data_IF_176368140263
#
_entry.id   IF_176368140263
#
_cell.length_a   1.000
_cell.length_b   1.000
_cell.length_c   1.000
_cell.angle_alpha   90.00
_cell.angle_beta   90.00
_cell.angle_gamma   90.00
#
_symmetry.space_group_name_H-M   'P 1'
#
loop_
_entity.id
_entity.type
_entity.pdbx_description
1 polymer ?
#
# COMPACT_ATOMS: atom_id res chain seq x y z
N UNK A 1 14.66 14.46 -1.63
CA UNK A 1 15.18 13.92 -3.39
C UNK A 1 16.41 13.39 -3.07
N UNK A 2 16.74 12.43 -4.26
CA UNK A 2 17.79 11.67 -4.21
C UNK A 2 18.63 11.60 -5.58
N UNK A 3 19.65 11.49 -5.97
CA UNK A 3 20.02 10.78 -6.73
C UNK A 3 20.09 9.50 -7.45
N UNK A 4 20.54 8.90 -8.94
CA UNK A 4 19.88 8.04 -9.21
C UNK A 4 21.22 6.76 -9.15
N UNK A 5 20.11 5.71 -8.45
CA UNK A 5 21.14 4.58 -7.64
C UNK A 5 21.25 4.73 -6.27
N UNK A 6 21.01 6.13 -5.72
CA UNK A 6 20.32 5.84 -3.94
C UNK A 6 18.79 5.32 -3.92
N UNK A 7 19.24 5.03 -2.74
CA UNK A 7 18.54 4.37 -2.21
C UNK A 7 17.13 5.19 -1.00
N UNK A 8 15.99 5.31 -0.93
CA UNK A 8 15.35 5.56 0.58
C UNK A 8 14.66 4.88 0.75
N UNK A 9 14.44 4.62 2.75
CA UNK A 9 13.47 3.81 3.33
C UNK A 9 12.03 4.41 3.03
N UNK A 10 10.97 3.43 3.24
CA UNK A 10 9.49 3.52 3.09
C UNK A 10 9.35 3.02 4.69
N UNK A 11 9.13 3.83 5.68
CA UNK A 11 8.88 3.52 7.22
C UNK A 11 6.81 3.61 7.53
N UNK A 12 6.29 2.22 7.27
CA UNK A 12 4.82 2.58 7.40
C UNK A 12 4.37 2.10 8.68
N UNK A 13 3.59 2.66 9.78
CA UNK A 13 3.57 2.59 10.96
C UNK A 13 1.59 2.37 10.62
N UNK A 14 0.96 1.32 10.50
CA UNK A 14 -0.36 1.09 10.57
C UNK A 14 -1.17 0.62 11.65
N UNK A 15 -2.12 1.25 12.06
CA UNK A 15 -2.59 1.01 13.36
C UNK A 15 -4.06 1.12 13.01
N UNK A 16 -5.26 0.15 13.85
CA UNK A 16 -6.46 -0.04 13.65
C UNK A 16 -6.50 1.01 15.50
N UNK A 17 -7.70 2.42 14.98
CA UNK A 17 -7.93 2.90 15.95
C UNK A 17 -9.05 2.53 16.68
N UNK A 18 -9.59 1.56 16.45
CA UNK A 18 -10.71 1.11 17.70
C UNK A 18 -11.82 0.72 17.01
N UNK A 19 -11.98 0.73 15.74
CA UNK A 19 -12.41 -0.43 14.94
C UNK A 19 -11.98 -1.90 15.08
N UNK A 20 -14.28 -2.75 15.56
CA UNK A 20 -13.50 -4.33 14.66
C UNK A 20 -13.63 -4.73 13.50
N UNK A 21 -12.13 -5.17 12.99
CA UNK A 21 -12.24 -5.59 11.93
C UNK A 21 -11.82 -7.52 11.72
N UNK A 22 -12.08 -8.24 10.79
CA UNK A 22 -11.87 -9.61 11.06
C UNK A 22 -10.55 -9.27 10.40
N UNK A 23 -10.24 -8.50 9.42
CA UNK A 23 -8.74 -8.40 8.73
C UNK A 23 -8.50 -6.64 8.19
N UNK A 24 -7.46 -6.57 8.64
CA UNK A 24 -6.87 -5.05 8.39
C UNK A 24 -5.94 -5.66 7.16
N UNK A 25 -5.56 -4.83 5.94
CA UNK A 25 -4.97 -4.85 4.96
C UNK A 25 -4.21 -3.65 4.71
N UNK A 26 -2.80 -3.37 4.47
CA UNK A 26 -2.20 -2.44 4.41
C UNK A 26 -1.91 -2.67 2.47
N UNK A 27 -1.95 -1.65 1.72
CA UNK A 27 -1.87 -1.75 -0.03
C UNK A 27 -0.40 -0.47 0.29
N UNK A 28 0.15 -1.02 -1.12
CA UNK A 28 1.61 -0.08 -0.77
C UNK A 28 1.42 -0.04 -2.35
N UNK A 29 0.68 0.81 -3.35
CA UNK A 29 1.13 0.66 -4.77
C UNK A 29 2.42 2.03 -5.52
N UNK A 30 2.87 1.08 -6.38
CA UNK A 30 4.10 2.29 -7.39
C UNK A 30 3.61 2.35 -8.84
N UNK A 31 2.94 3.64 -8.96
CA UNK A 31 2.53 4.03 -10.02
C UNK A 31 3.46 4.13 -11.26
N UNK A 32 4.78 4.18 -10.95
CA UNK A 32 5.74 3.77 -12.13
C UNK A 32 6.16 2.87 -12.42
N UNK A 33 5.85 1.55 -11.97
CA UNK A 33 5.93 0.20 -11.97
C UNK A 33 4.99 -0.82 -12.43
N UNK A 34 5.14 -1.35 -13.58
CA UNK A 34 4.42 -2.53 -14.44
C UNK A 34 4.17 -3.66 -13.03
N UNK A 35 5.83 -3.69 -12.37
CA UNK A 35 5.97 -4.94 -11.82
C UNK A 35 6.77 -4.90 -11.34
N UNK A 36 6.71 -5.02 -9.76
CA UNK A 36 8.40 -4.74 -8.52
C UNK A 36 9.25 -5.93 -9.11
N UNK A 37 10.29 -5.37 -9.03
CA UNK A 37 11.42 -6.58 -9.30
C UNK A 37 12.32 -6.06 -7.82
N UNK A 38 13.63 -6.11 -7.85
CA UNK A 38 14.74 -5.58 -7.32
C UNK A 38 15.03 -4.06 -6.97
N UNK A 39 13.95 -3.11 -7.58
CA UNK A 39 13.99 -1.96 -6.92
C UNK A 39 13.25 -1.54 -5.85
N UNK A 40 12.47 -2.70 -5.54
CA UNK A 40 11.66 -2.31 -3.80
C UNK A 40 11.93 -3.63 -3.33
N UNK A 41 12.34 -3.57 -2.18
CA UNK A 41 12.82 -4.63 -1.28
C UNK A 41 12.09 -4.80 0.26
N UNK A 42 11.38 -5.82 0.75
CA UNK A 42 10.64 -5.47 2.36
C UNK A 42 11.92 -5.70 3.12
N UNK A 43 12.27 -4.82 4.30
CA UNK A 43 13.03 -5.07 4.95
C UNK A 43 12.71 -5.56 6.04
N UNK A 44 11.51 -5.10 6.44
CA UNK A 44 10.89 -5.80 8.38
C UNK A 44 9.34 -5.93 7.73
N UNK A 45 8.75 -6.70 8.22
CA UNK A 45 7.24 -6.69 8.54
C UNK A 45 6.49 -7.49 10.09
N UNK A 46 5.92 -6.47 10.77
CA UNK A 46 5.51 -7.09 11.54
C UNK A 46 3.98 -7.49 11.80
N UNK A 47 3.34 -7.78 10.34
CA UNK A 47 1.60 -8.31 9.86
C UNK A 47 1.98 -9.66 10.08
N UNK A 48 1.22 -10.38 10.39
CA UNK A 48 1.20 -12.02 10.61
C UNK A 48 0.56 -13.00 10.03
N UNK A 49 0.26 -12.22 8.25
CA UNK A 49 0.58 -13.00 7.06
C UNK A 49 1.54 -12.45 6.31
N UNK A 50 1.90 -13.34 4.70
CA UNK A 50 2.77 -12.80 4.08
C UNK A 50 2.02 -11.62 3.04
N UNK A 51 3.45 -10.57 2.79
CA UNK A 51 2.85 -10.25 1.92
C UNK A 51 2.57 -10.64 0.35
N UNK A 52 2.20 -9.64 -0.44
CA UNK A 52 1.72 -10.34 -1.74
C UNK A 52 2.61 -8.96 -2.99
N UNK A 53 3.24 -9.63 -3.93
CA UNK A 53 3.70 -8.65 -5.27
C UNK A 53 2.18 -8.82 -6.00
N UNK A 54 1.72 -7.84 -5.93
CA UNK A 54 1.06 -7.79 -7.29
C UNK A 54 1.49 -6.94 -8.61
N UNK A 55 1.17 -7.82 -10.02
CA UNK A 55 1.29 -6.68 -11.04
C UNK A 55 0.87 -5.95 -11.20
N UNK A 56 0.64 -4.85 -12.31
CA UNK A 56 -0.30 -4.21 -13.17
C UNK A 56 -1.15 -5.39 -14.15
N UNK A 57 -2.13 -5.32 -14.01
CA UNK A 57 -3.30 -5.44 -14.68
C UNK A 57 -3.69 -6.99 -14.15
N UNK A 58 -3.80 -6.83 -12.52
CA UNK A 58 -4.12 -8.23 -11.83
C UNK A 58 -5.39 -7.40 -11.20
N UNK A 59 -6.49 -8.51 -11.20
CA UNK A 59 -7.88 -8.40 -10.87
C UNK A 59 -7.62 -7.84 -9.46
N UNK A 60 -7.79 -6.83 -8.90
CA UNK A 60 -7.61 -6.65 -7.52
C UNK A 60 -8.66 -6.21 -6.70
N UNK A 61 -9.51 -6.20 -5.31
CA UNK A 61 -10.58 -5.93 -4.68
C UNK A 61 -10.64 -4.03 -4.92
N UNK A 62 -11.75 -3.66 -5.26
CA UNK A 62 -12.23 -2.62 -5.53
C UNK A 62 -13.46 -1.82 -4.35
N UNK A 63 -13.25 -0.47 -4.34
CA UNK A 63 -14.62 0.52 -4.01
C UNK A 63 -14.81 0.16 -2.58
N UNK A 64 -14.05 -0.36 -1.33
CA UNK A 64 -14.00 -0.52 -0.20
C UNK A 64 -15.01 -2.04 -0.05
N UNK A 65 -15.06 -3.19 -1.34
CA UNK A 65 -16.33 -4.18 -1.54
C UNK A 65 -16.42 -5.41 -0.72
N UNK A 66 -14.83 -5.72 -0.29
CA UNK A 66 -14.30 -6.96 0.79
C UNK A 66 -14.07 -7.83 -0.12
N UNK A 67 -14.03 -7.59 -1.70
CA UNK A 67 -13.50 -8.52 -2.53
C UNK A 67 -14.96 -8.61 -3.77
N UNK A 68 -16.15 -8.02 -3.30
CA UNK A 68 -17.24 -8.48 -3.84
C UNK A 68 -16.72 -7.92 -5.25
N UNK A 69 -16.33 -6.78 -5.38
CA UNK A 69 -16.37 -5.99 -6.67
C UNK A 69 -14.53 -5.77 -7.11
N UNK A 70 -14.23 -5.96 -8.52
CA UNK A 70 -12.75 -5.90 -8.53
C UNK A 70 -12.45 -5.69 -9.89
N UNK A 71 -11.76 -5.06 -10.05
CA UNK A 71 -10.44 -4.08 -10.85
C UNK A 71 -9.35 -4.44 -11.42
N UNK A 72 -9.01 -4.21 -12.52
CA UNK A 72 -7.70 -4.55 -13.01
C UNK A 72 -6.51 -3.13 -11.95
N UNK A 73 -5.58 -3.70 -11.87
CA UNK A 73 -4.66 -2.60 -11.36
C UNK A 73 -3.82 -2.02 -12.41
N UNK A 74 -4.01 -0.35 -12.18
CA UNK A 74 -3.18 0.13 -13.05
C UNK A 74 -1.58 -0.19 -12.89
N UNK A 75 -1.20 -0.08 -11.80
CA UNK A 75 0.52 -0.46 -11.34
C UNK A 75 0.61 -1.77 -10.43
N UNK A 76 1.83 -1.72 -9.96
CA UNK A 76 1.95 -3.06 -9.19
C UNK A 76 1.85 -2.38 -7.38
N UNK A 77 1.71 -3.28 -6.93
CA UNK A 77 1.12 -2.93 -5.55
C UNK A 77 1.68 -4.46 -4.59
N UNK A 78 2.25 -3.49 -3.22
CA UNK A 78 1.99 -4.56 -2.50
C UNK A 78 0.96 -4.67 -1.57
N UNK A 79 0.54 -5.82 -1.31
CA UNK A 79 -0.33 -6.37 -0.56
C UNK A 79 0.13 -6.77 0.96
N UNK A 80 -0.45 -6.56 1.98
CA UNK A 80 -0.24 -7.33 2.82
C UNK A 80 -1.39 -7.48 4.11
N UNK A 81 -1.77 -8.19 4.91
CA UNK A 81 -2.99 -8.47 5.75
C UNK A 81 -2.38 -9.10 7.69
N UNK A 82 -3.17 -8.25 8.49
CA UNK A 82 -3.30 -8.90 9.35
C UNK A 82 -4.64 -9.62 9.73
N UNK A 83 -5.02 -11.13 9.77
CA UNK A 83 -6.25 -11.73 10.51
C UNK A 83 -5.71 -12.41 11.76
N UNK A 84 -6.92 -12.21 12.99
CA UNK A 84 -7.90 -10.99 13.14
C UNK A 84 -7.19 -10.06 13.52
N UNK A 85 -8.22 -8.68 13.00
CA UNK A 85 -7.73 -7.66 13.15
C UNK A 85 -8.10 -6.86 14.49
N UNK A 86 -7.23 -6.83 15.79
CA UNK A 86 -7.49 -6.70 17.07
C UNK A 86 -8.05 -4.68 17.19
N UNK A 87 -8.70 -4.41 17.61
CA UNK A 87 -8.91 -2.98 18.23
C UNK A 87 -7.64 -2.72 18.87
N UNK A 88 -6.90 -1.52 18.27
CA UNK A 88 -5.44 -0.92 18.74
C UNK A 88 -4.95 -1.88 18.40
N UNK A 89 -4.33 -2.76 17.50
CA UNK A 89 -3.67 -3.38 16.42
C UNK A 89 -2.71 -2.51 15.80
N UNK A 90 -1.23 -2.62 15.95
CA UNK A 90 -0.56 -1.61 15.58
C UNK A 90 0.74 -2.59 14.69
N UNK A 91 0.91 -2.06 13.15
CA UNK A 91 1.70 -2.40 12.72
C UNK A 91 3.13 -1.68 12.11
N UNK A 92 4.31 -2.37 12.33
CA UNK A 92 5.60 -1.78 11.10
C UNK A 92 5.33 -2.92 9.99
N UNK A 93 5.35 -1.43 8.25
CA UNK A 93 6.29 -2.39 7.69
C UNK A 93 7.24 -1.34 6.73
N UNK A 94 8.53 -2.04 6.52
CA UNK A 94 9.68 -1.64 6.24
C UNK A 94 9.73 -1.46 4.58
N UNK A 95 10.36 -0.67 3.68
CA UNK A 95 10.80 -1.29 2.79
C UNK A 95 12.14 0.09 2.13
N UNK A 96 13.21 -0.36 1.23
CA UNK A 96 14.12 -0.06 1.10
C UNK A 96 13.47 0.24 -0.59
N UNK A 97 13.39 1.38 -1.27
CA UNK A 97 13.32 1.71 -2.51
C UNK A 97 14.70 2.43 -3.05
N UNK A 98 15.04 2.10 -3.93
CA UNK A 98 16.25 1.85 -5.26
C UNK A 98 15.51 2.88 -6.87
N UNK A 99 15.02 3.73 -6.65
CA UNK A 99 14.50 4.03 -8.32
C UNK A 99 15.42 3.99 -9.38
N UNK A 100 14.81 3.31 -10.43
CA UNK A 100 15.81 2.95 -11.86
C UNK A 100 15.59 4.21 -12.49
N UNK A 101 14.67 5.12 -12.80
CA UNK A 101 14.34 6.05 -13.65
C UNK A 101 14.57 7.68 -12.58
N UNK A 102 15.22 8.72 -13.32
CA UNK A 102 14.94 10.23 -12.81
C UNK A 102 13.68 10.53 -13.15
N UNK A 103 13.21 11.20 -12.55
CA UNK A 103 12.31 12.53 -12.58
C UNK A 103 11.29 12.03 -11.30
N UNK A 104 10.35 12.56 -10.93
CA UNK A 104 9.43 11.96 -9.78
C UNK A 104 9.04 10.50 -9.39
N UNK A 105 9.10 10.05 -8.26
CA UNK A 105 9.20 8.56 -7.78
C UNK A 105 7.82 8.63 -6.88
N UNK A 106 6.60 8.39 -7.23
CA UNK A 106 5.50 8.09 -6.29
C UNK A 106 4.86 7.35 -5.96
N UNK A 107 4.90 7.03 -4.27
CA UNK A 107 4.42 5.67 -3.53
C UNK A 107 3.17 5.79 -3.07
N UNK A 108 1.76 5.35 -3.13
CA UNK A 108 0.32 5.50 -2.76
C UNK A 108 0.41 4.52 -1.51
N UNK A 109 -0.45 5.18 -0.38
CA UNK A 109 -0.48 4.49 0.78
C UNK A 109 -1.84 3.95 0.82
N UNK A 110 -2.00 3.21 1.43
CA UNK A 110 -3.94 3.00 1.92
C UNK A 110 -4.01 1.64 2.75
N UNK A 111 -4.67 2.01 3.51
CA UNK A 111 -4.99 0.49 4.65
C UNK A 111 -6.74 0.66 4.52
N UNK A 112 -7.18 -0.74 4.79
CA UNK A 112 -8.62 -1.45 5.26
C UNK A 112 -8.87 -2.27 6.23
N UNK A 113 -10.24 -1.94 6.54
CA UNK A 113 -10.30 -3.02 7.59
C UNK A 113 -11.67 -3.59 7.10
N UNK A 114 -11.89 -4.95 7.01
CA UNK A 114 -13.02 -5.65 6.67
C UNK A 114 -13.26 -6.34 7.74
N UNK A 115 -14.72 -6.26 7.95
CA UNK A 115 -15.51 -5.92 7.17
C UNK A 115 -15.51 -4.36 7.26
N UNK A 116 -15.86 -3.65 5.57
CA UNK A 116 -15.83 -2.12 5.60
C UNK A 116 -17.16 -1.56 6.26
N UNK A 117 -17.46 -0.88 6.95
CA UNK A 117 -18.44 -0.57 7.78
C UNK A 117 -18.59 0.28 8.05
N UNK A 118 -17.78 1.24 8.22
CA UNK A 118 -18.06 2.88 8.15
C UNK A 118 -16.62 3.61 7.40
N UNK A 119 -16.49 4.76 7.67
CA UNK A 119 -15.47 5.76 7.13
C UNK A 119 -14.21 5.32 7.82
N UNK A 120 -14.49 4.80 9.19
CA UNK A 120 -13.46 4.61 9.60
C UNK A 120 -12.56 3.40 9.80
N UNK A 121 -13.24 2.36 8.99
CA UNK A 121 -12.77 1.08 8.19
C UNK A 121 -11.60 1.41 6.76
N UNK A 122 -11.31 2.59 6.92
CA UNK A 122 -10.03 2.72 6.15
C UNK A 122 -9.27 3.71 5.99
N UNK A 123 -7.95 3.92 5.51
CA UNK A 123 -7.73 5.05 5.87
C UNK A 123 -6.12 5.23 4.21
N UNK A 124 -6.78 6.65 3.64
CA UNK A 124 -7.05 8.37 4.36
C UNK A 124 -8.62 7.81 4.17
N UNK A 125 -9.52 9.05 4.68
CA UNK A 125 -10.63 9.41 4.78
C UNK A 125 -10.98 9.95 2.99
N UNK A 126 -9.93 10.57 2.86
CA UNK A 126 -10.24 11.75 1.43
C UNK A 126 -9.02 12.24 0.78
N UNK A 127 -9.29 12.41 -0.46
CA UNK A 127 -8.07 12.73 -1.22
C UNK A 127 -8.16 12.04 -2.31
N UNK A 128 -6.91 11.43 -2.60
CA UNK A 128 -6.64 11.04 -4.39
C UNK A 128 -7.66 9.85 -4.00
N UNK A 129 -8.55 9.47 -5.18
CA UNK A 129 -9.23 8.35 -5.49
C UNK A 129 -8.02 7.52 -6.56
N UNK A 130 -7.41 6.10 -5.59
CA UNK A 130 -6.50 5.40 -6.65
C UNK A 130 -7.71 4.50 -7.98
N UNK A 131 -7.21 3.94 -9.14
CA UNK A 131 -8.16 3.46 -9.91
C UNK A 131 -8.89 1.70 -8.81
N UNK A 132 -8.33 1.64 -7.84
CA UNK A 132 -9.33 0.94 -7.27
C UNK A 132 -10.56 1.72 -6.40
N UNK A 133 -11.08 2.72 -6.86
CA UNK A 133 -11.65 3.61 -6.09
C UNK A 133 -11.93 3.81 -4.66
N UNK A 134 -10.40 3.66 -4.14
CA UNK A 134 -10.25 4.08 -2.96
C UNK A 134 -9.16 4.95 -2.33
N UNK A 135 -9.28 5.84 -1.40
CA UNK A 135 -8.50 6.30 -1.12
C UNK A 135 -6.79 6.35 -1.61
N UNK A 136 -6.09 7.01 -1.22
CA UNK A 136 -4.58 6.63 -1.18
C UNK A 136 -4.16 8.16 -0.44
N UNK A 137 -2.76 7.71 0.40
CA UNK A 137 -2.16 9.11 0.56
C UNK A 137 -0.76 8.85 -0.22
N UNK A 138 -0.66 10.06 -1.01
CA UNK A 138 0.56 10.14 -1.78
C UNK A 138 2.26 10.84 -1.27
N UNK A 139 3.01 10.12 -1.36
CA UNK A 139 4.02 10.04 -1.20
C UNK A 139 5.02 10.46 -2.25
N UNK A 140 5.90 11.40 -2.25
CA UNK A 140 6.53 11.40 -3.66
C UNK A 140 8.29 12.17 -3.55
N UNK A 141 9.02 11.54 -4.23
CA UNK A 141 10.72 11.73 -3.98
C UNK A 141 11.26 11.86 -5.00
N UNK A 142 11.52 13.26 -5.51
CA UNK A 142 12.30 13.48 -6.53
C UNK A 142 13.76 12.80 -6.88
N UNK A 143 13.85 12.10 -7.97
CA UNK A 143 15.03 11.44 -8.05
C UNK A 143 15.91 12.51 -9.27
N UNK A 144 16.96 12.78 -9.28
CA UNK A 144 18.06 13.90 -10.03
C UNK A 144 18.99 12.71 -10.52
N UNK A 145 19.40 13.27 -11.98
CA UNK A 145 20.55 12.63 -12.73
C UNK A 145 21.83 12.01 -11.92
#
# INVERSE_FOLDING_TARGET
>A
SISLGESFDVNIFSKNIGDYGDIHILSIGFPSLEIITDEVKVINSDFNHQYHFIKKNTLVGSNYSAGDQKVKSQYALIEIMNRPSPPNGSYDFQLMVTPKNVGLYEIYVKSIEIPHTSELSHFPHQGMLDPQGEYVSVYSVMVNP
#
